data_IF_871081049841
#
_entry.id   IF_871081049841
#
_cell.length_a   1.000
_cell.length_b   1.000
_cell.length_c   1.000
_cell.angle_alpha   90.00
_cell.angle_beta   90.00
_cell.angle_gamma   90.00
#
_symmetry.space_group_name_H-M   'P 1'
#
loop_
_entity.id
_entity.type
_entity.pdbx_description
1 polymer ?
#
# COMPACT_ATOMS: atom_id res chain seq x y z
N UNK A 1 32.23 -11.08 23.71
CA UNK A 1 31.87 -11.63 22.42
C UNK A 1 30.19 -11.61 22.70
N UNK A 2 29.79 -11.08 21.84
CA UNK A 2 28.22 -10.87 21.75
C UNK A 2 27.58 -11.29 20.68
N UNK A 3 27.00 -11.97 21.54
CA UNK A 3 25.76 -13.36 20.87
C UNK A 3 25.12 -12.40 19.66
N UNK A 4 25.21 -12.16 18.63
CA UNK A 4 24.16 -11.52 17.63
C UNK A 4 22.67 -12.39 17.80
N UNK A 5 21.84 -12.15 18.77
CA UNK A 5 20.26 -12.68 19.05
C UNK A 5 19.77 -12.55 17.85
N UNK A 6 19.64 -13.72 17.05
CA UNK A 6 18.80 -13.77 16.10
C UNK A 6 17.61 -13.23 16.13
N UNK A 7 17.23 -11.72 15.14
CA UNK A 7 15.84 -10.82 15.79
C UNK A 7 14.72 -12.35 14.74
N UNK A 8 14.95 -13.25 13.28
CA UNK A 8 14.18 -14.06 13.15
C UNK A 8 14.65 -15.31 13.37
N UNK A 9 13.86 -16.27 13.44
CA UNK A 9 14.60 -18.15 13.00
C UNK A 9 14.97 -17.71 11.86
N UNK A 10 15.34 -18.91 11.63
CA UNK A 10 15.83 -19.45 9.96
C UNK A 10 14.51 -19.84 9.08
N UNK A 11 13.90 -20.44 9.92
CA UNK A 11 12.32 -20.64 9.46
C UNK A 11 11.21 -20.17 8.71
N UNK A 12 11.38 -18.85 9.90
CA UNK A 12 10.98 -17.74 9.59
C UNK A 12 11.28 -16.55 8.12
N UNK A 13 12.36 -16.67 8.39
CA UNK A 13 13.21 -16.04 6.95
C UNK A 13 13.02 -16.40 5.85
N UNK A 14 13.11 -18.47 5.91
CA UNK A 14 12.85 -18.72 4.84
C UNK A 14 11.64 -18.71 4.52
N UNK A 15 10.58 -18.62 5.14
CA UNK A 15 8.99 -18.31 4.83
C UNK A 15 8.70 -17.00 4.04
N UNK A 16 9.52 -15.92 4.87
CA UNK A 16 9.38 -14.50 4.47
C UNK A 16 9.54 -14.23 3.15
N UNK A 17 11.17 -15.10 2.70
CA UNK A 17 11.63 -14.75 1.23
C UNK A 17 11.19 -15.99 0.47
N UNK A 18 10.40 -16.77 0.54
CA UNK A 18 9.37 -17.56 -0.19
C UNK A 18 7.48 -17.13 -0.64
N UNK A 19 7.49 -15.87 0.52
CA UNK A 19 6.08 -15.11 0.05
C UNK A 19 6.41 -13.60 -0.20
N UNK A 20 7.75 -13.15 -0.05
CA UNK A 20 7.86 -11.84 -0.85
C UNK A 20 8.77 -12.07 -1.87
N UNK A 21 8.77 -11.03 -2.41
CA UNK A 21 9.97 -10.44 -3.71
C UNK A 21 11.19 -9.88 -2.77
N UNK A 22 11.65 -10.32 -1.40
CA UNK A 22 12.90 -9.66 -0.59
C UNK A 22 13.83 -10.96 -0.01
N UNK A 23 15.25 -10.24 -0.55
CA UNK A 23 16.26 -11.26 0.44
C UNK A 23 16.15 -10.47 2.09
N UNK A 24 16.88 -12.18 2.76
CA UNK A 24 17.16 -11.86 4.11
C UNK A 24 17.50 -10.64 4.57
N UNK A 25 17.99 -10.07 3.75
CA UNK A 25 19.11 -8.55 4.17
C UNK A 25 17.72 -7.35 4.04
N UNK A 26 16.62 -7.72 2.84
CA UNK A 26 15.72 -6.55 2.80
C UNK A 26 14.68 -7.01 4.30
N UNK A 27 14.48 -7.56 4.30
CA UNK A 27 13.48 -8.42 5.55
C UNK A 27 14.24 -7.63 6.92
N UNK A 28 15.32 -7.90 7.02
CA UNK A 28 16.13 -7.57 8.71
C UNK A 28 16.08 -5.80 8.10
N UNK A 29 16.29 -5.18 6.85
CA UNK A 29 16.45 -3.67 6.73
C UNK A 29 14.77 -3.27 7.18
N UNK A 30 13.41 -3.77 6.15
CA UNK A 30 12.05 -3.71 6.60
C UNK A 30 11.89 -3.76 8.32
N UNK A 31 12.21 -4.85 8.83
CA UNK A 31 11.80 -4.75 10.56
C UNK A 31 12.50 -3.73 11.14
N UNK A 32 13.63 -3.21 10.70
CA UNK A 32 14.80 -2.59 11.12
C UNK A 32 13.54 -0.95 11.47
N UNK A 33 12.85 -0.41 9.96
CA UNK A 33 12.06 0.08 10.14
C UNK A 33 10.91 0.24 10.77
N UNK A 34 10.29 -1.26 10.62
CA UNK A 34 9.44 -1.54 11.65
C UNK A 34 9.43 -0.96 13.49
N UNK A 35 10.43 -1.33 13.80
CA UNK A 35 10.73 -1.13 14.90
C UNK A 35 11.61 0.33 15.44
N UNK A 36 11.61 1.07 14.11
CA UNK A 36 12.35 2.51 14.48
C UNK A 36 11.08 3.75 14.40
N UNK A 37 9.62 2.71 14.15
CA UNK A 37 8.78 3.72 14.42
C UNK A 37 7.85 3.32 15.17
N UNK A 38 7.92 2.46 16.31
CA UNK A 38 7.74 2.16 17.40
C UNK A 38 8.57 1.33 18.36
N UNK A 39 9.83 1.60 19.03
CA UNK A 39 10.67 0.97 19.62
C UNK A 39 10.64 0.26 21.01
N UNK A 40 9.53 0.94 21.80
CA UNK A 40 8.85 0.39 22.82
C UNK A 40 7.97 -0.61 22.65
N UNK A 41 6.96 -0.90 21.77
CA UNK A 41 6.37 -1.74 21.56
C UNK A 41 6.84 -3.22 20.50
N UNK A 42 7.57 -2.88 19.79
CA UNK A 42 8.51 -3.75 18.91
C UNK A 42 9.31 -4.26 18.74
N UNK A 43 9.57 -5.73 19.55
CA UNK A 43 10.76 -6.24 20.62
C UNK A 43 12.25 -6.19 19.76
N UNK A 44 13.29 -6.00 20.06
CA UNK A 44 14.42 -6.85 19.23
C UNK A 44 14.97 -8.47 18.26
N UNK A 45 13.32 -9.20 18.96
CA UNK A 45 13.52 -10.57 18.67
C UNK A 45 11.83 -11.11 18.52
N UNK A 46 11.67 -11.81 17.50
CA UNK A 46 10.42 -12.18 16.62
C UNK A 46 10.53 -13.51 16.33
N UNK A 47 10.72 -14.25 17.40
CA UNK A 47 11.24 -15.66 16.88
C UNK A 47 9.77 -16.29 16.80
N UNK A 48 8.54 -15.68 17.63
CA UNK A 48 7.39 -16.62 17.72
C UNK A 48 6.10 -15.68 17.05
N UNK A 49 5.03 -15.83 17.18
CA UNK A 49 4.12 -14.97 17.20
C UNK A 49 3.74 -13.88 17.34
N UNK A 50 5.04 -12.56 17.27
CA UNK A 50 5.24 -11.42 17.45
C UNK A 50 4.82 -10.47 16.30
N UNK A 51 5.79 -11.18 15.00
CA UNK A 51 5.22 -10.75 13.92
C UNK A 51 3.68 -10.44 13.44
N UNK A 52 3.27 -11.44 14.14
CA UNK A 52 1.38 -11.30 13.43
C UNK A 52 0.65 -10.07 14.95
N UNK A 53 1.35 -10.52 16.43
CA UNK A 53 0.73 -9.44 16.89
C UNK A 53 0.88 -8.38 17.70
N UNK A 54 2.00 -8.20 17.21
CA UNK A 54 2.73 -6.56 17.66
C UNK A 54 2.54 -5.65 16.26
N UNK A 55 1.21 -4.70 16.74
CA UNK A 55 0.21 -3.93 15.64
C UNK A 55 1.44 -2.42 16.05
N UNK A 56 2.11 -1.68 14.76
CA UNK A 56 2.08 -0.22 14.70
C UNK A 56 0.67 0.24 14.34
N UNK A 57 0.53 1.36 14.96
CA UNK A 57 -0.83 2.20 14.94
C UNK A 57 -0.24 3.06 13.65
N UNK A 58 -1.80 3.56 12.93
CA UNK A 58 -1.33 4.31 11.84
C UNK A 58 -0.54 5.41 11.61
N UNK A 59 -0.80 6.03 12.73
CA UNK A 59 -0.27 7.51 12.85
C UNK A 59 1.06 7.58 12.91
N UNK A 60 1.77 6.38 13.37
CA UNK A 60 3.21 6.25 13.35
C UNK A 60 3.64 6.34 11.85
N UNK A 61 3.00 4.65 11.04
CA UNK A 61 3.22 4.73 9.85
C UNK A 61 2.93 5.64 8.51
N UNK A 62 1.45 6.68 8.48
CA UNK A 62 1.87 7.68 8.14
C UNK A 62 2.50 8.67 8.07
N UNK A 63 3.37 8.51 9.30
CA UNK A 63 4.45 9.75 9.75
C UNK A 63 6.07 9.16 8.77
N UNK A 64 6.06 8.06 8.32
CA UNK A 64 7.19 7.63 8.03
C UNK A 64 8.08 8.54 6.58
N UNK A 65 9.16 8.46 6.42
CA UNK A 65 9.82 9.42 5.73
C UNK A 65 9.13 8.93 3.89
N UNK A 66 8.99 7.61 3.33
CA UNK A 66 8.13 7.21 2.40
C UNK A 66 6.48 7.30 1.93
N UNK A 67 5.78 7.97 3.03
CA UNK A 67 4.55 7.80 3.35
C UNK A 67 4.02 9.40 3.30
N UNK A 68 5.20 10.07 4.39
CA UNK A 68 4.23 11.21 5.01
C UNK A 68 3.54 12.22 3.48
N UNK A 69 4.75 12.01 2.23
CA UNK A 69 4.50 13.13 0.94
C UNK A 69 3.48 12.34 0.37
N UNK A 70 3.23 11.27 0.45
CA UNK A 70 2.26 10.63 -0.29
C UNK A 70 0.73 10.62 -0.26
N UNK A 71 -0.30 11.34 -0.80
CA UNK A 71 -1.74 12.06 -0.55
C UNK A 71 -2.50 10.32 -0.35
N UNK A 72 -1.89 9.40 -0.23
CA UNK A 72 -3.02 8.25 -0.30
C UNK A 72 -2.21 7.40 0.92
N UNK A 73 -1.56 8.11 1.46
CA UNK A 73 -0.68 6.97 3.35
C UNK A 73 -1.59 6.69 3.76
N UNK A 74 -2.61 7.31 3.64
CA UNK A 74 -4.22 6.85 4.66
C UNK A 74 -4.35 5.27 4.09
N UNK A 75 -4.94 5.49 2.94
CA UNK A 75 -5.50 4.18 2.18
C UNK A 75 -4.93 3.24 2.30
N UNK A 76 -3.07 3.52 1.66
CA UNK A 76 -2.24 2.74 1.96
C UNK A 76 -2.20 1.92 2.77
N UNK A 77 -2.49 2.41 4.27
CA UNK A 77 -2.52 1.77 5.32
C UNK A 77 -3.26 0.70 5.70
N UNK A 78 -4.38 1.24 5.44
CA UNK A 78 -6.27 0.50 5.74
C UNK A 78 -6.26 -0.27 4.81
N UNK A 79 -5.16 -0.35 3.07
CA UNK A 79 -5.56 -1.49 2.28
C UNK A 79 -4.86 -2.60 2.89
N UNK A 80 -3.67 -2.37 3.22
CA UNK A 80 -2.81 -4.06 3.72
C UNK A 80 -2.66 -4.11 5.12
N UNK A 81 -3.62 -3.33 5.94
CA UNK A 81 -4.05 -3.85 7.29
C UNK A 81 -5.07 -4.97 6.91
N UNK A 82 -4.86 -6.08 7.90
CA UNK A 82 -5.79 -7.37 7.58
C UNK A 82 -7.01 -6.64 8.00
N UNK A 83 -6.96 -6.16 9.43
CA UNK A 83 -8.35 -5.71 10.11
C UNK A 83 -8.86 -4.76 9.40
N UNK A 84 -8.64 -3.85 8.27
CA UNK A 84 -8.99 -2.80 8.16
C UNK A 84 -8.78 -1.03 8.74
N UNK A 85 -8.40 -1.42 9.92
CA UNK A 85 -8.37 -0.83 10.87
C UNK A 85 -7.03 0.61 10.77
N UNK A 86 -5.97 0.35 9.27
CA UNK A 86 -5.02 1.19 9.19
C UNK A 86 -3.52 0.88 10.34
N UNK A 87 -3.97 0.07 11.26
CA UNK A 87 -2.53 -0.51 12.06
C UNK A 87 -1.94 -1.60 11.30
N UNK A 88 -0.92 -1.73 11.47
CA UNK A 88 0.44 -3.28 10.57
C UNK A 88 0.69 -3.76 11.43
N UNK A 89 0.71 -4.67 11.06
CA UNK A 89 1.35 -5.98 11.59
C UNK A 89 2.85 -5.93 11.09
N UNK A 90 3.73 -6.25 11.24
CA UNK A 90 5.42 -7.09 10.70
C UNK A 90 4.53 -7.48 9.45
N UNK A 91 4.18 -8.53 9.41
CA UNK A 91 3.80 -8.93 8.07
C UNK A 91 2.79 -8.18 6.98
N UNK A 92 2.02 -7.74 7.35
CA UNK A 92 1.35 -6.24 6.73
C UNK A 92 2.14 -5.09 6.09
N UNK A 93 3.17 -4.83 6.95
CA UNK A 93 4.14 -4.05 6.89
C UNK A 93 5.29 -4.41 5.75
N UNK A 94 5.51 -5.85 5.57
CA UNK A 94 6.31 -6.37 4.56
C UNK A 94 6.19 -6.60 3.48
N UNK A 95 4.72 -6.82 3.23
CA UNK A 95 3.64 -7.27 2.07
C UNK A 95 3.48 -5.87 1.67
N UNK A 96 3.04 -4.49 2.30
CA UNK A 96 3.10 -3.34 1.83
C UNK A 96 4.40 -3.14 1.11
N UNK A 97 5.42 -3.26 1.67
CA UNK A 97 7.05 -2.57 0.65
C UNK A 97 7.30 -3.88 -0.41
N UNK A 98 6.65 -5.26 -0.34
CA UNK A 98 7.03 -6.44 -1.06
C UNK A 98 6.51 -6.21 -2.53
N UNK A 99 4.76 -5.33 -1.96
CA UNK A 99 4.00 -4.91 -3.32
C UNK A 99 4.78 -3.44 -4.06
N UNK A 100 5.14 -2.65 -2.97
CA UNK A 100 5.88 -1.47 -3.86
C UNK A 100 7.25 -1.43 -4.49
N UNK A 101 7.77 -2.23 -4.28
CA UNK A 101 9.05 -3.08 -4.67
C UNK A 101 8.95 -3.30 -6.18
N UNK A 102 10.18 -2.72 -6.73
CA UNK A 102 10.41 -2.28 -8.41
C UNK A 102 10.42 -3.93 -8.89
N UNK A 103 10.32 -5.38 -7.71
CA UNK A 103 10.55 -6.29 -8.22
C UNK A 103 8.77 -7.07 -8.41
N UNK A 104 7.83 -6.45 -7.66
CA UNK A 104 6.47 -6.85 -7.56
C UNK A 104 6.18 -7.15 -9.08
N UNK A 105 5.53 -8.06 -9.90
CA UNK A 105 4.95 -8.25 -11.54
C UNK A 105 3.65 -7.56 -11.10
N UNK A 106 3.43 -6.79 -12.28
CA UNK A 106 2.34 -5.64 -12.85
C UNK A 106 0.99 -5.72 -12.02
N UNK A 107 0.35 -6.94 -12.33
CA UNK A 107 -0.40 -7.76 -11.88
C UNK A 107 -1.19 -7.79 -10.28
N UNK A 108 -0.08 -7.64 -9.34
CA UNK A 108 -0.23 -7.48 -8.33
C UNK A 108 -0.27 -5.90 -7.79
N UNK A 109 0.49 -4.95 -8.44
CA UNK A 109 0.65 -3.53 -8.40
C UNK A 109 -0.77 -2.89 -8.39
N UNK A 110 -1.73 -3.93 -9.65
CA UNK A 110 -2.43 -3.10 -10.19
C UNK A 110 -4.29 -3.44 -9.45
N UNK A 111 -4.09 -4.71 -9.09
CA UNK A 111 -4.93 -5.27 -7.69
C UNK A 111 -4.73 -4.20 -6.06
N UNK A 112 -3.80 -4.10 -5.81
CA UNK A 112 -3.66 -2.82 -4.84
C UNK A 112 -3.86 -2.04 -5.39
N UNK A 113 -3.38 -0.96 -6.35
CA UNK A 113 -3.78 0.44 -6.50
C UNK A 113 -5.63 0.60 -6.94
N UNK A 114 -6.12 -0.98 -7.22
CA UNK A 114 -7.50 -0.81 -7.46
C UNK A 114 -8.05 -0.78 -6.13
N UNK A 115 -7.88 -1.27 -5.13
CA UNK A 115 -8.23 -1.63 -3.72
C UNK A 115 -7.53 -0.26 -2.94
N UNK A 116 -6.86 0.99 -3.32
CA UNK A 116 -6.45 2.02 -2.82
C UNK A 116 -6.98 3.01 -3.41
N UNK A 117 -8.03 2.59 -4.35
CA UNK A 117 -8.59 4.41 -5.14
C UNK A 117 -10.25 4.02 -4.39
N UNK A 118 -10.42 2.17 -4.41
CA UNK A 118 -11.82 1.86 -3.75
C UNK A 118 -11.92 2.32 -2.31
N UNK A 119 -12.54 3.74 -2.30
CA UNK A 119 -12.61 4.12 -1.15
C UNK A 119 -13.95 3.36 0.28
N UNK A 120 -14.95 2.88 -1.00
CA UNK A 120 -16.60 2.45 0.26
C UNK A 120 -15.90 0.60 0.00
N UNK A 121 -14.91 0.22 -0.71
CA UNK A 121 -14.45 -1.33 -0.90
C UNK A 121 -15.91 -2.00 -1.40
N UNK A 122 -16.18 -1.35 -2.47
CA UNK A 122 -17.64 -1.73 -3.39
C UNK A 122 -17.08 -2.79 -4.39
N UNK A 123 -16.01 -2.95 -5.10
CA UNK A 123 -15.30 -3.80 -5.91
C UNK A 123 -15.42 -2.44 -7.02
N UNK A 124 -15.70 -1.56 -6.93
CA UNK A 124 -15.75 -0.92 -8.42
C UNK A 124 -15.09 0.60 -7.77
N UNK A 125 -14.44 1.59 -8.82
CA UNK A 125 -14.21 2.89 -8.83
C UNK A 125 -15.63 3.66 -9.12
N UNK A 126 -16.27 4.28 -8.18
CA UNK A 126 -17.14 5.19 -8.59
C UNK A 126 -16.98 6.71 -8.81
N UNK A 127 -17.50 7.43 -8.74
CA UNK A 127 -17.45 9.01 -9.08
C UNK A 127 -17.26 9.30 -7.62
N UNK A 128 -17.31 9.43 -6.71
CA UNK A 128 -17.16 9.47 -5.24
C UNK A 128 -15.51 9.21 -4.79
N UNK A 129 -14.97 7.71 -5.74
CA UNK A 129 -13.91 7.69 -5.14
C UNK A 129 -12.87 7.71 -5.74
N UNK A 130 -12.82 8.36 -7.48
CA UNK A 130 -12.27 9.38 -7.69
C UNK A 130 -12.63 10.88 -7.42
N UNK A 131 -13.27 11.48 -6.78
CA UNK A 131 -14.11 12.67 -6.45
C UNK A 131 -12.76 12.50 -5.01
N UNK A 132 -12.81 11.52 -4.49
CA UNK A 132 -11.64 11.75 -3.38
C UNK A 132 -10.04 11.83 -3.33
N UNK A 133 -9.83 10.60 -4.39
CA UNK A 133 -8.96 10.58 -5.15
C UNK A 133 -7.93 11.96 -5.71
N UNK A 134 -8.63 12.54 -6.82
CA UNK A 134 -8.55 13.74 -7.29
C UNK A 134 -8.19 14.86 -6.07
N UNK A 135 -9.24 14.96 -5.68
CA UNK A 135 -8.92 15.77 -3.86
C UNK A 135 -7.58 15.29 -3.48
N UNK A 136 -7.43 14.46 -3.28
CA UNK A 136 -5.98 14.05 -2.28
C UNK A 136 -4.61 14.33 -3.39
N UNK A 137 -4.50 13.63 -4.21
CA UNK A 137 -3.37 14.11 -5.29
C UNK A 137 -3.84 15.81 -5.84
N UNK A 138 -4.70 16.61 -5.69
CA UNK A 138 -4.63 18.25 -6.21
C UNK A 138 -4.41 18.79 -4.74
N UNK A 139 -4.55 18.12 -3.46
CA UNK A 139 -4.56 18.93 -1.94
C UNK A 139 -5.69 19.83 -2.06
N UNK A 140 -6.78 19.30 -2.26
CA UNK A 140 -7.71 20.19 -2.52
C UNK A 140 -7.65 22.19 -2.84
N UNK A 141 -6.78 21.87 -4.19
CA UNK A 141 -6.47 22.95 -4.99
C UNK A 141 -7.27 23.53 -6.02
N UNK A 142 -8.02 22.39 -6.66
CA UNK A 142 -9.08 22.33 -7.42
C UNK A 142 -10.38 22.87 -6.96
N UNK A 143 -11.40 23.48 -7.68
CA UNK A 143 -13.22 23.68 -7.58
C UNK A 143 -13.38 22.00 -7.89
N UNK A 144 -14.87 22.79 -6.73
CA UNK A 144 -16.23 21.04 -7.13
C UNK A 144 -16.37 21.12 -8.39
N UNK A 145 -16.02 22.16 -9.22
CA UNK A 145 -16.54 22.13 -11.12
C UNK A 145 -15.49 21.33 -11.55
N UNK A 146 -14.12 21.77 -11.46
CA UNK A 146 -13.14 21.06 -12.19
C UNK A 146 -12.00 19.96 -11.60
N UNK A 147 -13.47 18.74 -9.98
CA UNK A 147 -13.10 17.68 -9.92
C UNK A 147 -14.33 16.99 -10.55
N UNK A 148 -14.68 17.51 -10.92
CA UNK A 148 -16.36 17.05 -11.10
C UNK A 148 -15.95 16.04 -12.80
N UNK A 149 -15.63 17.14 -13.37
CA UNK A 149 -15.19 17.36 -14.95
C UNK A 149 -13.65 16.44 -15.23
N UNK A 150 -12.82 16.21 -14.26
CA UNK A 150 -12.03 15.73 -14.32
C UNK A 150 -12.85 13.84 -13.89
N UNK A 151 -13.49 13.38 -13.22
CA UNK A 151 -14.17 12.65 -12.74
C UNK A 151 -15.06 11.55 -13.84
N UNK A 152 -16.27 13.09 -14.82
CA UNK A 152 -16.41 12.67 -16.08
C UNK A 152 -15.87 11.64 -16.89
N UNK A 153 -14.36 12.70 -17.42
CA UNK A 153 -13.36 12.08 -18.54
C UNK A 153 -12.77 10.98 -18.06
N UNK A 154 -12.89 10.52 -16.60
CA UNK A 154 -12.43 9.27 -16.52
C UNK A 154 -13.31 8.40 -16.49
N UNK A 155 -14.68 8.51 -16.36
CA UNK A 155 -15.23 7.40 -16.53
C UNK A 155 -15.39 7.37 -18.20
N UNK A 156 -15.80 8.66 -18.89
CA UNK A 156 -15.95 8.77 -19.94
C UNK A 156 -14.82 8.11 -21.07
N UNK A 157 -13.54 7.86 -20.61
CA UNK A 157 -12.50 7.22 -21.32
C UNK A 157 -13.01 5.48 -20.40
N UNK A 158 -13.36 5.37 -19.60
CA UNK A 158 -12.55 3.79 -18.95
C UNK A 158 -13.78 3.38 -18.57
N UNK A 159 -15.24 3.47 -18.25
CA UNK A 159 -16.25 2.79 -18.51
C UNK A 159 -16.68 2.50 -19.46
N UNK A 160 -16.90 1.12 -19.97
CA UNK A 160 -17.23 0.26 -21.36
C UNK A 160 -18.57 0.10 -21.81
N UNK A 161 -18.92 -0.14 -19.97
CA UNK A 161 -20.43 -0.40 -20.20
C UNK A 161 -21.46 0.14 -19.86
N UNK A 162 -20.66 1.58 -19.70
CA UNK A 162 -22.04 2.86 -19.31
C UNK A 162 -22.13 2.28 -17.62
N UNK A 163 -22.14 2.04 -16.90
CA UNK A 163 -22.77 1.98 -15.99
C UNK A 163 -22.46 2.32 -14.60
N UNK A 164 -21.69 3.83 -14.91
CA UNK A 164 -21.35 5.18 -14.30
C UNK A 164 -20.03 4.54 -13.50
N UNK A 165 -19.23 3.90 -13.07
CA UNK A 165 -18.08 2.96 -12.40
C UNK A 165 -17.21 2.16 -13.11
N UNK A 166 -16.22 2.45 -12.62
CA UNK A 166 -15.23 1.40 -13.15
C UNK A 166 -14.92 0.29 -12.37
N UNK A 167 -15.77 -0.68 -13.65
CA UNK A 167 -14.80 -2.37 -12.67
C UNK A 167 -13.64 -2.76 -12.74
N UNK A 168 -12.65 -3.66 -11.86
CA UNK A 168 -11.62 -3.96 -12.14
C UNK A 168 -10.60 -4.11 -13.46
N UNK A 169 -11.75 -4.57 -14.51
CA UNK A 169 -11.31 -5.10 -15.72
C UNK A 169 -10.72 -3.74 -16.86
N UNK A 170 -12.14 -2.59 -16.52
CA UNK A 170 -11.55 -1.79 -17.13
C UNK A 170 -11.17 -0.44 -16.43
N UNK A 171 -10.67 -0.86 -15.09
CA UNK A 171 -9.44 0.02 -14.72
C UNK A 171 -8.29 -0.67 -15.07
N UNK A 172 -7.89 -1.74 -15.13
CA UNK A 172 -6.49 -2.61 -15.52
C UNK A 172 -6.43 -1.82 -16.91
N UNK A 173 -7.31 -1.90 -18.30
CA UNK A 173 -7.48 -1.52 -19.17
C UNK A 173 -7.18 -0.04 -19.59
N UNK A 174 -7.25 1.27 -18.41
CA UNK A 174 -7.09 2.24 -18.46
C UNK A 174 -5.89 2.85 -17.71
N UNK A 175 -5.54 1.82 -16.92
CA UNK A 175 -3.58 1.83 -16.48
C UNK A 175 -2.62 1.38 -17.32
N UNK A 176 -3.20 0.85 -18.17
CA UNK A 176 -2.34 0.25 -19.43
C UNK A 176 -2.63 0.99 -20.33
N UNK A 177 -3.03 1.81 -20.62
CA UNK A 177 -3.26 2.35 -21.68
C UNK A 177 -2.42 3.54 -20.95
N UNK A 178 -2.13 4.13 -19.36
CA UNK A 178 -1.70 5.01 -18.81
C UNK A 178 -0.26 4.26 -18.31
N UNK A 179 1.18 3.91 -19.04
CA UNK A 179 2.26 3.56 -18.37
C UNK A 179 2.75 4.16 -17.47
N UNK A 180 2.78 5.77 -17.70
CA UNK A 180 3.60 6.61 -16.19
C UNK A 180 2.72 6.22 -14.98
N UNK A 181 1.33 5.80 -15.50
CA UNK A 181 0.89 5.38 -13.60
C UNK A 181 1.54 4.26 -12.63
N UNK A 182 1.76 3.71 -13.31
CA UNK A 182 2.10 2.63 -12.25
C UNK A 182 4.07 2.61 -12.11
N UNK A 183 4.52 3.55 -13.35
CA UNK A 183 5.91 4.20 -13.09
C UNK A 183 6.12 5.16 -11.40
N UNK A 184 4.58 5.31 -10.97
CA UNK A 184 4.68 6.69 -9.67
C UNK A 184 4.20 5.35 -8.51
N UNK A 185 4.06 4.39 -9.24
CA UNK A 185 3.60 3.45 -7.92
C UNK A 185 4.92 2.39 -7.57
N UNK A 186 6.05 2.86 -6.89
CA UNK A 186 7.03 2.66 -5.93
C UNK A 186 6.93 3.26 -4.53
N UNK A 187 7.70 2.22 -4.22
CA UNK A 187 8.23 2.62 -2.33
C UNK A 187 9.96 2.80 -2.57
N UNK A 188 10.82 3.35 -2.33
CA UNK A 188 12.34 3.10 -2.77
C UNK A 188 12.62 2.94 -0.54
N UNK A 189 13.48 1.73 -0.50
CA UNK A 189 13.86 1.40 0.70
C UNK A 189 15.05 1.92 0.86
#
# INVERSE_FOLDING_TARGET
>A
MGNKVATFTEQQLEDYQDCTFFTRKEILTVFKRYRELDPHKVPQVMTGDEAHTVVVVMDKVEKMPELKENPFRQRICKVFSNDGSGNLTFDDFLDMFSVFSEQAPRNVKQVYAFKIYDYDNDQFIGPKDLEQAVTALTRSELTEDEVQLVVEKVLDEGDLDDDGKLSYVEFETVISKAPDFLGTFHIRI
#
